data_IF_452812064604
#
_entry.id   IF_452812064604
#
_cell.length_a   1.000
_cell.length_b   1.000
_cell.length_c   1.000
_cell.angle_alpha   90.00
_cell.angle_beta   90.00
_cell.angle_gamma   90.00
#
_symmetry.space_group_name_H-M   'P 1'
#
loop_
_entity.id
_entity.type
_entity.pdbx_description
1 polymer ?
#
# COMPACT_ATOMS: atom_id res chain seq x y z
N UNK A 1 5.98 0.63 18.21
CA UNK A 1 6.42 0.82 19.25
C UNK A 1 5.73 1.58 20.91
N UNK A 2 6.87 1.79 21.77
CA UNK A 2 5.84 2.24 22.92
C UNK A 2 6.30 3.80 23.06
N UNK A 3 6.00 4.49 23.78
CA UNK A 3 6.22 5.73 23.95
C UNK A 3 7.66 6.35 24.69
N UNK A 4 8.37 5.33 25.27
CA UNK A 4 10.01 6.00 25.60
C UNK A 4 10.78 5.68 24.18
N UNK A 5 10.50 4.33 23.65
CA UNK A 5 10.94 4.34 21.95
C UNK A 5 10.89 5.63 21.16
N UNK A 6 9.68 5.50 21.13
CA UNK A 6 9.30 6.87 20.20
C UNK A 6 9.86 8.48 20.88
N UNK A 7 9.95 8.60 22.00
CA UNK A 7 11.14 9.67 22.22
C UNK A 7 12.47 9.57 21.66
N UNK A 8 13.03 8.31 21.87
CA UNK A 8 14.38 8.51 20.84
C UNK A 8 14.29 8.47 20.06
N UNK A 9 13.17 7.58 19.28
CA UNK A 9 12.59 7.70 17.42
C UNK A 9 13.16 9.14 17.15
N UNK A 10 12.33 10.01 17.86
CA UNK A 10 11.92 11.69 17.27
C UNK A 10 13.07 12.15 17.47
N UNK A 11 13.82 12.05 18.74
CA UNK A 11 15.20 12.44 18.90
C UNK A 11 16.32 12.36 17.96
N UNK A 12 16.39 11.18 17.21
CA UNK A 12 17.16 10.94 16.13
C UNK A 12 16.48 11.40 14.81
N UNK A 13 15.18 12.09 14.66
CA UNK A 13 14.73 12.74 13.23
C UNK A 13 15.51 14.15 13.47
N UNK A 14 15.35 14.84 15.05
CA UNK A 14 15.95 16.16 14.98
C UNK A 14 17.48 15.94 14.69
N UNK A 15 17.92 14.98 15.31
CA UNK A 15 19.30 15.06 15.29
C UNK A 15 19.34 14.62 13.51
N UNK A 16 19.15 14.42 12.87
CA UNK A 16 19.08 13.76 11.35
C UNK A 16 19.05 15.32 10.80
N UNK A 17 17.97 15.53 10.98
CA UNK A 17 17.15 17.34 10.31
C UNK A 17 16.95 18.21 11.46
N UNK A 18 18.79 19.03 11.73
CA UNK A 18 18.72 19.80 12.90
C UNK A 18 18.08 20.88 12.82
N UNK A 19 17.28 21.58 11.46
CA UNK A 19 17.29 23.54 10.76
C UNK A 19 15.67 22.96 10.88
N UNK A 20 15.12 21.45 10.90
CA UNK A 20 13.37 22.02 10.62
C UNK A 20 13.00 21.19 11.99
N UNK A 21 12.19 22.64 12.64
CA UNK A 21 11.48 22.39 13.51
C UNK A 21 10.38 21.67 14.12
N UNK A 22 11.06 20.28 13.24
CA UNK A 22 10.08 19.26 13.85
C UNK A 22 10.00 18.88 15.34
N UNK A 23 8.77 17.96 15.53
CA UNK A 23 8.28 17.37 17.26
C UNK A 23 8.29 18.26 18.07
N UNK A 24 8.51 19.57 17.33
CA UNK A 24 9.06 20.30 18.60
C UNK A 24 8.21 20.86 19.85
N UNK A 25 7.00 20.53 19.37
CA UNK A 25 5.63 20.21 20.76
C UNK A 25 5.32 19.26 21.20
N UNK A 26 4.77 19.20 22.57
CA UNK A 26 3.97 17.69 23.13
C UNK A 26 2.72 17.39 21.91
N UNK A 27 2.10 17.79 21.35
CA UNK A 27 1.14 17.88 19.86
C UNK A 27 1.69 17.51 18.78
N UNK A 28 3.03 17.81 18.37
CA UNK A 28 3.25 16.85 17.36
C UNK A 28 3.92 16.07 17.54
N UNK A 29 4.52 15.66 18.63
CA UNK A 29 5.10 14.08 19.35
C UNK A 29 3.58 13.41 19.59
N UNK A 30 2.43 13.72 20.10
CA UNK A 30 1.44 12.77 19.78
C UNK A 30 0.82 12.00 18.70
N UNK A 31 0.45 13.22 18.43
CA UNK A 31 0.02 12.98 16.45
C UNK A 31 0.65 12.02 15.42
N UNK A 32 2.03 12.15 15.97
CA UNK A 32 3.64 10.99 15.06
C UNK A 32 3.10 9.95 15.79
N UNK A 33 2.82 10.03 17.07
CA UNK A 33 3.22 8.73 17.63
C UNK A 33 1.49 8.11 17.24
N UNK A 34 0.58 8.50 17.25
CA UNK A 34 -0.68 7.85 16.58
C UNK A 34 -0.36 7.66 15.62
N UNK A 35 0.32 7.88 14.81
CA UNK A 35 0.08 7.45 13.12
C UNK A 35 1.66 6.63 12.96
N UNK A 36 2.34 6.65 14.00
CA UNK A 36 3.52 5.73 13.66
C UNK A 36 3.98 4.85 15.09
N UNK A 37 2.87 4.85 15.77
CA UNK A 37 3.04 3.70 17.21
C UNK A 37 2.87 2.19 17.03
N UNK A 38 2.47 2.01 15.98
CA UNK A 38 2.21 0.58 15.53
C UNK A 38 3.26 0.17 14.67
N UNK A 39 3.99 0.73 14.17
CA UNK A 39 5.79 0.37 13.31
C UNK A 39 6.42 -0.47 14.92
N UNK A 40 7.01 -1.60 14.51
CA UNK A 40 8.00 -2.03 15.89
C UNK A 40 9.44 -1.01 15.27
N UNK A 41 10.14 -0.68 16.79
CA UNK A 41 11.42 0.16 17.06
C UNK A 41 11.96 0.17 15.59
N UNK A 42 12.70 -0.97 16.09
CA UNK A 42 13.81 -1.69 15.21
C UNK A 42 13.50 -1.19 13.73
N UNK A 43 12.34 -1.63 12.97
CA UNK A 43 11.63 -1.40 11.81
C UNK A 43 11.81 0.28 11.41
N UNK A 44 11.09 1.22 12.39
CA UNK A 44 11.17 2.76 12.20
C UNK A 44 12.60 3.09 12.25
N UNK A 45 13.32 2.80 12.89
CA UNK A 45 15.43 3.43 13.01
C UNK A 45 15.94 3.43 11.61
N UNK A 46 15.29 1.79 11.17
CA UNK A 46 15.93 1.19 10.05
C UNK A 46 15.22 2.15 8.88
N UNK A 47 13.77 2.51 9.08
CA UNK A 47 12.93 3.42 7.54
C UNK A 47 13.71 4.77 7.94
N UNK A 48 14.37 4.91 8.70
CA UNK A 48 14.49 6.79 9.01
C UNK A 48 16.26 6.65 8.56
N UNK A 49 16.67 5.91 9.14
CA UNK A 49 18.49 5.07 8.40
C UNK A 49 17.98 5.37 6.64
N UNK A 50 17.45 4.35 6.41
CA UNK A 50 17.44 4.41 4.65
C UNK A 50 16.67 5.56 4.02
N UNK A 51 15.81 6.26 4.88
CA UNK A 51 15.56 7.57 3.87
C UNK A 51 16.44 8.58 4.59
N UNK A 52 17.23 9.06 5.20
CA UNK A 52 17.78 9.75 5.48
C UNK A 52 19.15 9.84 4.53
N UNK A 53 19.56 8.61 3.83
CA UNK A 53 21.13 8.34 3.30
C UNK A 53 20.32 8.47 1.66
N UNK A 54 19.05 8.62 1.34
CA UNK A 54 18.61 9.13 0.20
C UNK A 54 18.19 10.31 -0.09
N UNK A 55 17.56 11.01 1.16
CA UNK A 55 16.48 12.57 0.85
C UNK A 55 17.66 13.65 2.03
N UNK A 56 17.52 14.44 1.50
CA UNK A 56 18.33 16.05 2.40
C UNK A 56 17.21 16.86 3.10
N UNK A 57 15.78 16.55 2.71
CA UNK A 57 15.21 16.77 3.38
C UNK A 57 14.52 15.90 4.26
N UNK A 58 13.47 16.78 5.67
CA UNK A 58 13.02 16.08 6.68
C UNK A 58 11.76 14.63 6.07
N UNK A 59 11.85 13.60 6.69
CA UNK A 59 10.43 12.75 6.18
C UNK A 59 9.00 13.51 6.52
N UNK A 60 8.49 12.85 5.85
CA UNK A 60 7.00 13.03 5.69
C UNK A 60 6.72 11.45 6.87
N UNK A 61 5.18 11.54 7.43
CA UNK A 61 4.74 10.27 8.14
C UNK A 61 4.44 8.87 6.67
N UNK A 62 4.06 9.56 5.60
CA UNK A 62 4.11 8.77 4.71
C UNK A 62 5.16 7.70 3.70
N UNK A 63 6.39 9.03 3.93
CA UNK A 63 7.25 8.47 3.78
C UNK A 63 8.23 7.28 4.54
N UNK A 64 8.13 7.30 6.24
CA UNK A 64 8.54 6.58 7.17
C UNK A 64 7.42 5.39 6.66
N UNK A 65 6.57 5.32 6.48
CA UNK A 65 5.58 3.61 6.44
C UNK A 65 5.54 3.42 4.98
N UNK A 66 5.95 3.99 4.23
CA UNK A 66 6.81 3.67 2.75
C UNK A 66 7.36 2.64 3.29
N UNK A 67 9.32 3.34 4.03
CA UNK A 67 10.03 2.98 3.96
C UNK A 67 9.70 1.29 5.38
N UNK A 68 8.82 1.50 5.95
CA UNK A 68 8.59 0.16 6.62
C UNK A 68 7.88 -0.80 6.23
N UNK A 69 7.14 -0.57 5.18
CA UNK A 69 6.41 -1.44 4.56
C UNK A 69 7.42 -2.43 3.95
N UNK A 70 8.43 -1.70 3.32
CA UNK A 70 9.44 -2.38 2.45
C UNK A 70 10.17 -3.41 3.34
N UNK A 71 10.62 -2.68 4.47
CA UNK A 71 11.22 -3.33 5.43
C UNK A 71 10.89 -4.63 6.40
N UNK A 72 9.12 -4.52 6.17
CA UNK A 72 8.27 -5.67 6.90
C UNK A 72 7.93 -6.82 6.01
N UNK A 73 8.58 -6.10 4.14
CA UNK A 73 8.40 -7.07 3.48
C UNK A 73 6.78 -7.49 3.03
N UNK A 74 6.42 -6.07 3.67
CA UNK A 74 4.71 -6.13 3.13
C UNK A 74 4.45 -5.22 2.19
N UNK A 75 5.42 -4.68 1.49
CA UNK A 75 5.64 -3.87 0.50
C UNK A 75 4.55 -4.36 -0.98
N UNK A 76 3.89 -3.11 -1.47
CA UNK A 76 2.89 -3.95 -2.43
C UNK A 76 4.20 -3.79 -3.86
N UNK A 77 3.75 -4.89 -4.56
CA UNK A 77 4.73 -4.68 -5.60
C UNK A 77 4.53 -3.91 -6.75
N UNK A 78 5.57 -3.43 -7.27
CA UNK A 78 4.88 -2.74 -8.83
C UNK A 78 4.60 -2.79 -9.71
N UNK A 79 4.58 -2.49 -10.56
CA UNK A 79 3.81 -3.21 -12.12
C UNK A 79 4.39 -4.01 -12.71
N UNK A 80 5.17 -3.88 -12.92
CA UNK A 80 6.24 -4.89 -13.35
C UNK A 80 6.57 -6.21 -12.68
N UNK A 81 7.02 -6.22 -11.08
CA UNK A 81 7.05 -7.23 -10.35
C UNK A 81 5.52 -8.05 -10.21
N UNK A 82 3.83 -7.20 -10.36
CA UNK A 82 3.15 -7.63 -10.54
C UNK A 82 2.71 -8.36 -11.56
N UNK A 83 3.15 -7.55 -13.08
CA UNK A 83 3.23 -8.29 -14.18
C UNK A 83 4.03 -9.76 -14.42
N UNK A 84 5.03 -10.20 -13.74
CA UNK A 84 5.86 -11.09 -13.47
C UNK A 84 4.90 -12.01 -12.82
N UNK A 85 4.02 -11.79 -11.42
CA UNK A 85 2.90 -12.52 -10.93
C UNK A 85 2.59 -13.55 -12.42
N UNK A 86 1.54 -12.48 -13.03
CA UNK A 86 0.75 -12.51 -14.00
C UNK A 86 1.31 -13.82 -14.99
N UNK A 87 2.44 -13.73 -15.24
CA UNK A 87 3.32 -14.63 -16.21
C UNK A 87 3.46 -15.68 -15.79
N UNK A 88 3.69 -15.86 -14.41
CA UNK A 88 4.15 -16.58 -13.63
C UNK A 88 2.70 -17.99 -13.67
N UNK A 89 1.78 -17.15 -13.57
CA UNK A 89 0.49 -17.96 -13.51
C UNK A 89 0.37 -18.13 -15.04
N UNK A 90 0.11 -17.46 -15.74
CA UNK A 90 -0.44 -17.63 -17.19
C UNK A 90 0.57 -19.25 -17.36
N UNK A 91 1.94 -18.97 -17.31
CA UNK A 91 2.88 -20.70 -17.19
C UNK A 91 2.19 -21.46 -16.48
N UNK A 92 1.59 -21.74 -15.27
CA UNK A 92 1.23 -22.44 -14.52
C UNK A 92 0.03 -23.00 -14.94
N UNK A 93 -1.02 -22.23 -15.50
CA UNK A 93 -2.57 -22.53 -15.05
C UNK A 93 -2.62 -22.97 -16.88
N UNK A 94 -2.43 -21.70 -17.46
CA UNK A 94 -3.08 -21.75 -19.00
C UNK A 94 -4.36 -20.97 -18.97
N UNK A 95 -4.92 -20.64 -20.56
CA UNK A 95 -5.91 -20.18 -21.04
C UNK A 95 -6.94 -20.56 -20.06
N UNK A 96 -7.19 -22.30 -20.04
CA UNK A 96 -8.34 -22.90 -19.86
C UNK A 96 -8.78 -22.89 -17.81
N UNK A 97 -7.65 -22.65 -17.24
CA UNK A 97 -7.54 -22.58 -15.53
C UNK A 97 -8.00 -21.34 -15.42
N UNK A 98 -8.78 -20.67 -15.53
CA UNK A 98 -8.74 -18.95 -15.13
C UNK A 98 -9.11 -19.17 -14.21
N UNK A 99 -9.94 -19.96 -13.56
CA UNK A 99 -10.57 -19.58 -11.83
C UNK A 99 -9.25 -20.00 -11.25
N UNK A 100 -8.41 -20.97 -11.54
CA UNK A 100 -7.61 -21.71 -10.21
C UNK A 100 -6.45 -20.42 -10.57
N UNK A 101 -5.73 -19.40 -11.61
CA UNK A 101 -4.67 -18.71 -12.01
C UNK A 101 -5.32 -17.46 -10.84
N UNK A 102 -6.45 -16.54 -10.86
CA UNK A 102 -6.83 -15.74 -10.27
C UNK A 102 -6.77 -16.48 -9.06
N UNK A 103 -7.49 -17.31 -8.30
CA UNK A 103 -7.45 -17.59 -7.01
C UNK A 103 -5.63 -17.68 -6.51
N UNK A 104 -4.99 -18.11 -7.71
CA UNK A 104 -3.06 -18.10 -6.85
C UNK A 104 -2.61 -16.82 -6.97
N UNK A 105 -3.44 -15.61 -7.63
CA UNK A 105 -2.95 -14.44 -7.98
C UNK A 105 -3.31 -13.41 -6.37
N UNK A 106 -2.27 -12.73 -5.83
CA UNK A 106 -2.55 -11.84 -4.75
C UNK A 106 -3.26 -10.58 -5.57
N UNK A 107 -4.25 -10.09 -4.17
CA UNK A 107 -5.35 -9.27 -4.40
C UNK A 107 -5.61 -7.99 -5.59
N UNK A 108 -4.45 -6.99 -5.44
CA UNK A 108 -4.46 -6.05 -6.39
C UNK A 108 -4.14 -6.46 -7.66
N UNK A 109 -3.66 -7.75 -8.13
CA UNK A 109 -3.29 -8.32 -9.40
C UNK A 109 -4.01 -9.19 -9.66
N UNK A 110 -4.99 -9.91 -9.24
CA UNK A 110 -6.42 -10.15 -9.84
C UNK A 110 -7.09 -9.10 -10.06
N UNK A 111 -7.62 -8.78 -8.84
CA UNK A 111 -8.42 -7.28 -9.50
C UNK A 111 -8.20 -6.74 -10.96
N UNK A 112 -6.74 -6.49 -10.72
CA UNK A 112 -6.01 -6.12 -12.04
C UNK A 112 -6.36 -6.68 -13.47
N UNK A 113 -6.00 -8.01 -13.40
CA UNK A 113 -6.26 -8.97 -14.53
C UNK A 113 -7.75 -9.32 -14.48
N UNK A 114 -8.47 -9.40 -13.46
CA UNK A 114 -9.80 -9.88 -13.70
C UNK A 114 -10.75 -8.11 -14.79
N UNK A 115 -10.07 -6.79 -14.59
CA UNK A 115 -10.36 -5.95 -15.20
C UNK A 115 -9.75 -6.01 -16.41
N UNK A 116 -8.61 -6.25 -16.99
CA UNK A 116 -8.03 -6.47 -18.43
C UNK A 116 -8.41 -7.66 -19.12
N UNK A 117 -8.68 -9.05 -18.35
CA UNK A 117 -9.62 -9.96 -18.57
C UNK A 117 -8.69 -11.01 -18.64
N UNK A 118 -8.66 -12.00 -18.63
CA UNK A 118 -7.20 -13.53 -18.34
C UNK A 118 -7.11 -14.38 -19.76
N UNK A 119 -8.51 -14.10 -20.31
CA UNK A 119 -8.36 -14.85 -21.67
C UNK A 119 -7.73 -14.07 -22.48
N UNK A 120 -7.95 -12.37 -22.56
CA UNK A 120 -7.12 -11.20 -23.68
C UNK A 120 -5.63 -11.89 -23.12
N UNK A 121 -4.95 -11.62 -21.76
CA UNK A 121 -3.85 -12.04 -21.45
C UNK A 121 -3.31 -13.70 -22.31
N UNK A 122 -4.25 -13.99 -21.96
CA UNK A 122 -3.54 -15.55 -22.59
C UNK A 122 -3.44 -15.41 -23.97
N UNK A 123 -4.43 -15.20 -24.58
CA UNK A 123 -4.64 -15.03 -26.12
C UNK A 123 -4.09 -14.10 -27.20
N UNK A 124 -3.57 -12.65 -26.70
CA UNK A 124 -3.26 -11.71 -27.19
C UNK A 124 -2.24 -12.70 -28.25
N UNK A 125 -2.39 -11.49 -29.37
CA UNK A 125 -1.20 -12.28 -30.23
C UNK A 125 -0.09 -11.07 -30.31
N UNK A 126 1.47 -11.68 -30.52
CA UNK A 126 2.43 -10.65 -29.96
C UNK A 126 3.03 -9.59 -29.97
N UNK A 127 2.41 -9.01 -30.98
CA UNK A 127 2.32 -7.33 -31.34
C UNK A 127 1.29 -6.65 -30.68
N UNK A 128 0.70 -7.27 -29.62
CA UNK A 128 -0.45 -6.67 -28.78
C UNK A 128 0.08 -6.56 -27.67
N UNK A 129 1.30 -7.59 -27.11
CA UNK A 129 1.70 -7.78 -25.74
C UNK A 129 1.98 -6.79 -24.96
N UNK A 130 2.24 -5.30 -25.70
CA UNK A 130 2.67 -4.30 -25.22
C UNK A 130 1.63 -3.69 -24.61
N UNK A 131 0.68 -3.34 -25.84
CA UNK A 131 -0.11 -2.72 -25.33
C UNK A 131 -1.37 -3.23 -24.01
N UNK A 132 -1.55 -4.77 -24.06
CA UNK A 132 -2.13 -5.41 -23.11
C UNK A 132 -1.34 -4.96 -21.90
N UNK A 133 0.35 -5.15 -22.10
CA UNK A 133 0.52 -4.97 -20.73
C UNK A 133 0.81 -3.34 -19.99
N UNK A 134 0.53 -2.50 -20.79
CA UNK A 134 0.09 -1.05 -20.68
C UNK A 134 -0.97 -0.89 -20.19
N UNK A 135 -2.43 -1.56 -20.47
CA UNK A 135 -3.87 -1.71 -20.26
C UNK A 135 -3.49 -2.37 -18.56
N UNK A 136 -2.70 -3.42 -18.23
CA UNK A 136 -2.74 -4.44 -17.44
C UNK A 136 -2.18 -3.13 -16.00
N UNK A 137 -1.07 -2.60 -16.60
CA UNK A 137 -0.19 -1.41 -15.88
C UNK A 137 -1.30 -0.30 -15.36
N UNK A 138 -2.21 0.34 -16.07
CA UNK A 138 -3.31 1.33 -15.76
C UNK A 138 -4.41 0.75 -14.82
N UNK A 139 -4.71 -0.53 -14.75
CA UNK A 139 -5.11 -1.17 -13.77
C UNK A 139 -5.24 -1.20 -12.66
N UNK A 140 -3.76 -1.95 -12.85
CA UNK A 140 -2.98 -2.23 -11.57
C UNK A 140 -2.66 -0.89 -10.96
N UNK A 141 -2.14 -0.24 -11.41
CA UNK A 141 -1.52 1.37 -10.41
C UNK A 141 -2.81 1.63 -9.57
N UNK A 142 -3.94 1.53 -10.34
CA UNK A 142 -5.12 2.23 -9.41
C UNK A 142 -5.38 1.05 -8.41
N UNK A 143 -5.35 -0.02 -8.66
CA UNK A 143 -5.59 -1.01 -7.44
C UNK A 143 -4.31 -0.72 -6.62
N UNK A 144 -3.44 -0.64 -6.84
CA UNK A 144 -1.96 -0.39 -6.18
C UNK A 144 -2.29 0.90 -5.38
N UNK A 145 -2.54 2.29 -5.81
CA UNK A 145 -3.26 3.19 -4.78
C UNK A 145 -4.12 2.94 -3.69
N UNK A 146 -4.76 2.26 -4.06
CA UNK A 146 -6.10 1.64 -3.25
C UNK A 146 -5.14 0.91 -2.02
N UNK A 147 -4.50 -0.25 -2.34
CA UNK A 147 -3.92 -1.38 -1.64
C UNK A 147 -3.27 -0.90 -0.72
N UNK A 148 -2.16 0.58 -1.46
CA UNK A 148 -1.75 1.34 -0.33
C UNK A 148 -2.03 2.12 0.29
N UNK A 149 -2.96 2.63 0.09
CA UNK A 149 -3.96 4.03 1.07
C UNK A 149 -4.58 2.59 2.34
N UNK A 150 -5.22 1.30 2.04
CA UNK A 150 -5.47 0.80 3.12
C UNK A 150 -4.59 0.44 3.68
N UNK A 151 -3.00 -0.30 3.08
CA UNK A 151 -2.00 -0.98 4.12
C UNK A 151 -1.22 0.17 5.02
N UNK A 152 -1.16 1.30 4.13
CA UNK A 152 0.00 2.09 5.45
C UNK A 152 -1.17 2.87 6.31
N UNK A 153 -2.47 2.48 6.33
CA UNK A 153 -3.51 3.03 7.87
C UNK A 153 -3.31 1.90 8.65
N UNK A 154 -2.78 2.58 9.76
CA UNK A 154 -2.76 1.56 11.34
C UNK A 154 -4.49 1.22 11.53
N UNK A 155 -4.62 -0.15 12.24
CA UNK A 155 -4.84 -0.63 12.72
C UNK A 155 -6.40 0.33 13.15
N UNK A 156 -5.91 0.84 13.96
CA UNK A 156 -7.10 1.93 15.14
C UNK A 156 -7.83 3.02 14.41
N UNK A 157 -6.69 3.10 13.34
CA UNK A 157 -7.33 4.44 11.93
C UNK A 157 -8.58 3.47 11.52
N UNK A 158 -8.36 1.88 10.77
CA UNK A 158 -9.33 1.62 9.80
C UNK A 158 -11.10 1.31 11.07
N UNK A 159 -10.50 1.27 12.09
CA UNK A 159 -11.83 0.91 12.80
C UNK A 159 -12.63 1.95 13.16
N UNK A 160 -11.91 3.22 13.57
CA UNK A 160 -12.29 4.44 12.99
C UNK A 160 -12.76 5.08 12.05
N UNK A 161 -12.30 4.92 10.50
CA UNK A 161 -13.05 5.30 9.82
C UNK A 161 -14.11 4.35 9.37
N UNK A 162 -14.53 3.04 9.97
CA UNK A 162 -15.20 2.16 9.62
C UNK A 162 -17.05 2.24 10.56
N UNK A 163 -16.10 3.21 11.99
CA UNK A 163 -17.27 3.89 12.67
C UNK A 163 -17.78 5.13 12.17
N UNK A 164 -17.05 6.36 10.90
CA UNK A 164 -16.87 7.51 10.40
C UNK A 164 -18.23 7.01 9.27
N UNK A 165 -18.35 5.85 8.80
CA UNK A 165 -19.35 5.89 7.44
C UNK A 165 -20.83 5.41 8.40
N UNK A 166 -21.48 6.38 8.03
CA UNK A 166 -23.27 6.91 8.06
C UNK A 166 -24.02 5.89 7.39
N UNK A 167 -24.94 5.39 8.41
CA UNK A 167 -25.92 5.09 8.11
C UNK A 167 -26.83 5.37 6.99
N UNK A 168 -25.84 5.33 5.70
CA UNK A 168 -26.88 5.70 4.54
C UNK A 168 -26.57 4.71 3.61
N UNK A 169 -27.38 3.66 3.54
CA UNK A 169 -27.72 2.54 3.25
C UNK A 169 -28.79 1.55 3.14
N UNK A 170 -29.90 2.24 3.64
CA UNK A 170 -31.19 2.12 4.34
C UNK A 170 -31.69 1.85 2.73
N UNK A 171 -32.00 1.31 2.03
CA UNK A 171 -32.58 2.13 0.99
C UNK A 171 -34.20 1.88 1.09
N UNK A 172 -34.86 2.66 1.02
CA UNK A 172 -36.03 3.45 0.84
C UNK A 172 -36.90 2.39 0.20
N UNK A 173 -37.70 1.69 0.42
CA UNK A 173 -38.89 0.63 0.06
C UNK A 173 -39.58 1.62 0.97
N UNK A 174 -40.57 1.84 0.25
CA UNK A 174 -41.73 2.51 -0.04
C UNK A 174 -41.98 3.56 -1.37
N UNK A 175 -42.93 3.80 -2.42
CA UNK A 175 -44.46 3.09 -2.23
C UNK A 175 -44.34 2.46 -4.09
N UNK A 176 -45.09 1.40 -4.26
CA UNK A 176 -45.78 1.37 -5.14
C UNK A 176 -47.34 1.54 -5.24
N UNK A 177 -47.76 2.39 -6.58
CA UNK A 177 -48.50 2.88 -6.82
C UNK A 177 -49.34 2.68 -8.45
#
# INVERSE_FOLDING_TARGET
MNTKEFAVFADRIKTAYPKDNLLATGDQMDWWYELLGDIPFQVAIMALKKYALSNKFPPAISDLRLYAADLMETRIPDADEAWGEVNMAVRRYGYMREAEALKSLSGPVRRAVERTGWQNICQSPYDQVNTLKAQFRGAYEAEQRRAVEFHKMPEHLKIEQAGIQPEAALPMMEDQK
#
